data_IF_421759456502
#
_entry.id   IF_421759456502
#
_cell.length_a   1.000
_cell.length_b   1.000
_cell.length_c   1.000
_cell.angle_alpha   90.00
_cell.angle_beta   90.00
_cell.angle_gamma   90.00
#
_symmetry.space_group_name_H-M   'P 1'
#
loop_
_entity.id
_entity.type
_entity.pdbx_description
1 polymer ?
#
# COMPACT_ATOMS: atom_id res chain seq x y z
N UNK A 1 10.94 2.17 12.35
CA UNK A 1 9.81 2.56 11.32
C UNK A 1 8.59 1.97 12.01
N UNK A 2 7.12 1.66 12.19
CA UNK A 2 6.33 1.39 13.17
C UNK A 2 6.16 0.29 12.46
N UNK A 3 5.86 -0.95 12.90
CA UNK A 3 5.41 -1.91 12.38
C UNK A 3 3.94 -1.81 11.70
N UNK A 4 3.27 -0.96 11.99
CA UNK A 4 2.01 -0.57 11.35
C UNK A 4 1.78 0.89 11.02
N UNK A 5 1.95 1.06 9.61
CA UNK A 5 1.79 2.22 8.94
C UNK A 5 -0.11 2.72 8.51
N UNK A 6 0.08 3.96 8.82
CA UNK A 6 -1.10 4.67 7.96
C UNK A 6 -0.86 4.99 6.78
N UNK A 7 -2.40 5.38 6.20
CA UNK A 7 -2.46 6.02 4.85
C UNK A 7 -1.09 6.62 4.07
N UNK A 8 -0.62 7.67 5.07
CA UNK A 8 0.22 8.81 4.55
C UNK A 8 1.57 7.99 4.55
N UNK A 9 1.89 7.01 5.40
CA UNK A 9 2.92 6.40 5.76
C UNK A 9 3.27 5.82 4.63
N UNK A 10 2.25 4.78 4.34
CA UNK A 10 2.29 3.70 3.05
C UNK A 10 2.80 4.65 1.85
N UNK A 11 1.76 5.74 1.87
CA UNK A 11 1.70 6.72 0.70
C UNK A 11 3.87 6.95 -0.12
N UNK A 12 4.16 7.23 1.52
CA UNK A 12 5.59 8.06 1.10
C UNK A 12 6.67 6.60 1.10
N UNK A 13 5.98 5.40 1.80
CA UNK A 13 7.13 4.26 1.68
C UNK A 13 6.78 3.76 0.30
N UNK A 14 5.70 3.82 -0.36
CA UNK A 14 5.72 3.16 -1.70
C UNK A 14 5.85 4.08 -2.85
N UNK A 15 6.33 5.32 -2.01
CA UNK A 15 6.78 6.64 -2.83
C UNK A 15 5.47 6.55 -4.47
N UNK A 16 4.50 6.90 -3.97
CA UNK A 16 3.51 7.45 -4.87
C UNK A 16 3.52 8.38 -5.40
N UNK A 17 4.05 9.53 -4.44
CA UNK A 17 3.76 10.68 -5.37
C UNK A 17 5.13 11.31 -6.70
N UNK A 18 6.23 10.02 -6.35
CA UNK A 18 7.46 10.25 -7.26
C UNK A 18 6.90 9.51 -8.63
N UNK A 19 5.47 8.54 -8.65
CA UNK A 19 5.40 7.79 -9.87
C UNK A 19 3.54 7.88 -10.28
N UNK A 20 3.15 8.47 -9.36
CA UNK A 20 1.55 8.83 -10.11
C UNK A 20 1.17 10.34 -9.87
N UNK A 21 0.96 10.70 -11.22
CA UNK A 21 0.15 12.26 -11.51
C UNK A 21 -0.88 12.25 -10.66
N UNK A 22 -1.90 10.96 -9.92
CA UNK A 22 -3.37 11.50 -9.32
C UNK A 22 -3.24 12.57 -8.53
N UNK A 23 -4.15 13.59 -8.98
CA UNK A 23 -4.35 14.48 -7.98
C UNK A 23 -4.67 14.41 -6.28
N UNK A 24 -5.25 13.17 -6.28
CA UNK A 24 -5.73 12.04 -5.01
C UNK A 24 -5.20 11.06 -4.98
N UNK A 25 -4.09 10.75 -4.17
CA UNK A 25 -3.53 9.23 -3.88
C UNK A 25 -4.08 8.43 -2.56
N UNK A 26 -5.24 8.84 -2.37
CA UNK A 26 -5.88 7.90 -1.77
C UNK A 26 -6.94 6.94 -2.62
N UNK A 27 -7.04 7.60 -3.48
CA UNK A 27 -8.37 6.54 -4.68
C UNK A 27 -7.03 5.88 -5.23
N UNK A 28 -5.42 6.20 -5.27
CA UNK A 28 -4.28 4.96 -6.08
C UNK A 28 -4.79 3.95 -4.34
N UNK A 29 -4.34 4.31 -3.45
CA UNK A 29 -4.06 3.29 -2.62
C UNK A 29 -5.51 2.41 -2.57
N UNK A 30 -6.84 3.04 -2.67
CA UNK A 30 -7.61 2.39 -2.89
C UNK A 30 -8.20 1.28 -4.28
N UNK A 31 -7.51 1.69 -4.89
CA UNK A 31 -7.32 1.15 -6.17
C UNK A 31 -6.25 -0.41 -5.83
N UNK A 32 -5.23 0.44 -5.11
CA UNK A 32 -4.13 -1.06 -4.99
C UNK A 32 -5.19 -2.06 -3.67
N UNK A 33 -5.47 -1.47 -2.68
CA UNK A 33 -6.66 -2.70 -2.31
C UNK A 33 -7.62 -3.06 -2.77
N UNK A 34 -7.98 -2.89 -3.74
CA UNK A 34 -9.14 -3.72 -4.37
C UNK A 34 -8.92 -4.36 -5.99
N UNK A 35 -7.56 -3.83 -6.46
CA UNK A 35 -7.60 -4.49 -7.91
C UNK A 35 -5.48 -5.10 -7.86
N UNK A 36 -5.18 -5.20 -6.65
CA UNK A 36 -4.10 -5.74 -6.17
C UNK A 36 -3.93 -6.09 -4.85
N UNK A 37 -4.98 -6.60 -4.07
CA UNK A 37 -4.82 -7.28 -2.80
C UNK A 37 -4.01 -6.61 -2.40
N UNK A 38 -3.22 -5.33 -1.86
CA UNK A 38 -2.89 -4.70 -1.04
C UNK A 38 -3.34 -5.64 0.51
N UNK A 39 -2.49 -5.61 1.43
CA UNK A 39 -2.71 -5.80 2.97
C UNK A 39 -2.47 -4.52 3.91
N UNK A 40 -4.43 -5.02 4.45
CA UNK A 40 -4.62 -3.83 5.60
C UNK A 40 -5.17 -4.80 6.73
N UNK A 41 -5.33 -4.26 8.18
CA UNK A 41 -5.60 -4.10 8.90
C UNK A 41 -6.74 -3.14 9.54
N UNK A 42 -8.13 -3.32 10.04
CA UNK A 42 -9.22 -2.55 10.51
C UNK A 42 -8.55 -2.28 11.69
N UNK A 43 -8.19 -1.30 12.35
CA UNK A 43 -8.34 -0.92 13.69
C UNK A 43 -9.18 0.45 14.29
N UNK A 44 -10.06 0.53 14.96
CA UNK A 44 -10.67 1.49 15.64
C UNK A 44 -11.03 2.48 13.93
N UNK A 45 -11.69 1.61 13.27
CA UNK A 45 -12.39 1.59 11.89
C UNK A 45 -11.44 2.65 10.85
N UNK A 46 -10.09 2.44 11.10
CA UNK A 46 -9.23 2.94 10.76
C UNK A 46 -8.28 2.20 9.92
N UNK A 47 -8.04 1.77 8.49
CA UNK A 47 -6.76 1.12 8.02
C UNK A 47 -5.62 1.69 8.07
N UNK A 48 -4.91 0.55 8.59
CA UNK A 48 -3.22 0.63 8.78
C UNK A 48 -3.06 -0.53 8.35
N UNK A 49 -1.65 -0.75 7.60
CA UNK A 49 -0.95 -1.13 6.95
C UNK A 49 0.22 -1.80 7.65
N UNK A 50 0.08 -3.18 7.86
CA UNK A 50 1.12 -3.91 8.47
C UNK A 50 2.66 -4.00 7.58
N UNK A 51 3.52 -3.72 7.94
CA UNK A 51 4.79 -3.71 6.82
C UNK A 51 5.11 -4.89 6.88
N UNK A 52 5.56 -6.11 7.45
CA UNK A 52 5.82 -6.90 6.76
C UNK A 52 4.73 -7.32 6.08
N UNK A 53 3.72 -7.55 5.86
CA UNK A 53 2.81 -8.17 4.98
C UNK A 53 2.47 -7.26 3.56
N UNK A 54 2.82 -5.69 3.60
CA UNK A 54 3.49 -4.55 2.63
C UNK A 54 4.79 -5.56 1.84
N UNK A 55 5.67 -5.49 2.65
CA UNK A 55 6.65 -6.09 1.94
C UNK A 55 6.72 -7.22 1.29
N UNK A 56 6.04 -8.33 2.03
CA UNK A 56 5.65 -9.99 1.58
C UNK A 56 4.82 -9.82 0.08
N UNK A 57 3.77 -8.18 0.46
CA UNK A 57 3.33 -8.10 -1.07
C UNK A 57 3.47 -7.66 -2.34
N UNK A 58 4.38 -6.57 -2.32
CA UNK A 58 6.02 -6.17 -2.78
C UNK A 58 6.32 -7.19 -3.80
N UNK A 59 7.10 -8.41 -2.91
CA UNK A 59 7.70 -9.13 -3.14
C UNK A 59 6.97 -10.40 -3.85
N UNK A 60 4.78 -10.71 -3.97
CA UNK A 60 5.05 -11.14 -4.56
C UNK A 60 4.06 -10.27 -5.92
N UNK A 61 4.39 -9.12 -6.31
CA UNK A 61 4.01 -8.39 -7.28
C UNK A 61 5.36 -8.15 -8.18
N UNK A 62 6.44 -8.49 -7.78
CA UNK A 62 7.63 -8.38 -8.52
C UNK A 62 7.67 -9.78 -9.19
N UNK A 63 6.82 -10.79 -8.34
CA UNK A 63 6.96 -11.77 -8.83
C UNK A 63 5.82 -12.01 -10.17
N UNK A 64 4.41 -11.73 -9.89
CA UNK A 64 4.02 -11.88 -11.12
C UNK A 64 4.30 -10.79 -11.96
N UNK A 65 4.98 -9.47 -12.24
CA UNK A 65 5.40 -9.32 -13.40
C UNK A 65 6.61 -9.56 -13.93
N UNK A 66 7.14 -11.23 -13.57
CA UNK A 66 8.28 -11.58 -14.14
C UNK A 66 7.53 -12.83 -15.15
N UNK A 67 6.46 -12.77 -15.09
CA UNK A 67 5.37 -13.73 -15.74
C UNK A 67 4.97 -13.36 -16.76
#
# INVERSE_FOLDING_TARGET
>A
MPELMTENELIDFLRIPEISKAKNLSHVIENLKRMHDLPCVHICRKPLYPLKSVLEWIQQQVEKEKR
#
